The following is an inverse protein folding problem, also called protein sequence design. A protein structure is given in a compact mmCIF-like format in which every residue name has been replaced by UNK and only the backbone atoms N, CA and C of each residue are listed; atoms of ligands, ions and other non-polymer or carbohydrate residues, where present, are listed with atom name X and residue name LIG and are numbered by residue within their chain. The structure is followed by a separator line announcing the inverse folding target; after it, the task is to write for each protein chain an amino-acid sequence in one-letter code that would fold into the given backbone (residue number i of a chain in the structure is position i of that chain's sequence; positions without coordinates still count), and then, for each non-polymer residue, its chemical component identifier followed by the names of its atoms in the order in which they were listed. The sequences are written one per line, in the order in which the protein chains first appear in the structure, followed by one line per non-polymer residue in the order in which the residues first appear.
data_IF_029620208807
#
_entry.id   IF_029620208807
#
_cell.length_a   1.000
_cell.length_b   1.000
_cell.length_c   1.000
_cell.angle_alpha   90.00
_cell.angle_beta   90.00
_cell.angle_gamma   90.00
#
_symmetry.space_group_name_H-M   'P 1'
#
loop_
_entity.id
_entity.type
_entity.pdbx_description
1 polymer ?
#
# COMPACT_ATOMS: atom_id res chain seq x y z
N UNK A 1 -9.55 -24.05 -13.23
CA UNK A 1 -8.09 -24.62 -12.29
C UNK A 1 -7.19 -23.43 -11.96
N UNK A 2 -6.22 -23.79 -12.89
CA UNK A 2 -4.67 -22.76 -12.82
C UNK A 2 -5.03 -21.68 -12.62
N UNK A 3 -5.95 -20.90 -14.13
CA UNK A 3 -6.23 -19.64 -14.36
C UNK A 3 -7.20 -19.26 -13.04
N UNK A 4 -7.83 -19.62 -12.58
CA UNK A 4 -8.75 -19.23 -11.02
C UNK A 4 -7.97 -19.06 -9.94
N UNK A 5 -6.88 -19.98 -9.86
CA UNK A 5 -6.23 -19.70 -8.47
C UNK A 5 -5.43 -18.43 -8.76
N UNK A 6 -4.95 -17.90 -10.23
CA UNK A 6 -3.94 -17.18 -10.62
C UNK A 6 -4.83 -15.85 -10.42
N UNK A 7 -5.86 -15.82 -10.64
CA UNK A 7 -6.82 -14.63 -10.26
C UNK A 7 -7.37 -14.25 -9.25
N UNK A 8 -7.46 -15.35 -8.21
CA UNK A 8 -7.57 -15.33 -7.04
C UNK A 8 -6.11 -14.80 -6.25
N UNK A 9 -5.22 -15.21 -6.59
CA UNK A 9 -3.85 -14.81 -6.13
C UNK A 9 -3.89 -13.77 -6.19
N UNK A 10 -3.93 -12.86 -7.52
CA UNK A 10 -3.84 -11.34 -8.00
C UNK A 10 -4.58 -10.45 -6.92
N UNK A 11 -6.22 -10.99 -6.70
CA UNK A 11 -6.94 -10.00 -5.95
C UNK A 11 -6.49 -10.06 -4.41
N UNK A 12 -6.17 -11.01 -3.93
CA UNK A 12 -5.44 -11.17 -2.67
C UNK A 12 -3.98 -10.47 -2.40
N UNK A 13 -3.22 -10.63 -3.63
CA UNK A 13 -2.64 -9.57 -3.71
C UNK A 13 -2.40 -7.99 -3.59
N UNK A 14 -4.02 -7.65 -4.34
CA UNK A 14 -4.86 -6.45 -4.68
C UNK A 14 -4.78 -5.85 -3.26
N UNK A 15 -5.44 -6.35 -2.34
CA UNK A 15 -5.92 -6.21 -0.78
C UNK A 15 -4.68 -5.36 -0.32
N UNK A 16 -3.23 -5.55 -0.63
CA UNK A 16 -2.28 -4.54 0.23
C UNK A 16 -2.18 -3.49 -0.79
N UNK A 17 -2.51 -3.50 -1.99
CA UNK A 17 -2.40 -2.18 -2.48
C UNK A 17 -3.49 -1.18 -1.84
N UNK A 18 -3.56 0.23 -2.56
CA UNK A 18 -4.80 1.23 -2.41
C UNK A 18 -4.58 1.89 -0.74
N UNK A 19 -5.72 2.67 -0.52
CA UNK A 19 -6.28 2.99 0.97
C UNK A 19 -6.59 1.69 1.66
N UNK A 20 -7.20 0.91 0.85
CA UNK A 20 -7.60 -0.27 1.84
C UNK A 20 -6.15 -1.09 2.60
N UNK A 21 -4.70 -1.38 1.52
CA UNK A 21 -3.77 -1.53 2.37
C UNK A 21 -3.21 -0.78 2.98
N UNK A 22 -3.23 0.46 2.67
CA UNK A 22 -2.97 1.46 3.70
C UNK A 22 -3.81 1.14 5.17
N UNK A 23 -5.14 0.95 4.91
CA UNK A 23 -6.00 1.03 6.94
C UNK A 23 -5.44 -0.33 7.42
N UNK A 24 -5.36 -1.57 6.33
CA UNK A 24 -4.48 -2.50 6.62
C UNK A 24 -3.35 -2.73 7.58
N UNK A 25 -2.42 -1.73 6.97
CA UNK A 25 -1.38 -1.21 7.45
C UNK A 25 -1.35 -0.85 8.94
N UNK A 26 -2.26 0.36 8.79
CA UNK A 26 -2.34 1.20 10.14
C UNK A 26 -3.04 0.44 10.99
N UNK A 27 -4.20 -0.72 10.86
CA UNK A 27 -4.68 -1.70 11.88
C UNK A 27 -3.51 -2.63 12.56
N UNK A 28 -2.82 -3.14 11.61
CA UNK A 28 -1.20 -3.81 11.94
C UNK A 28 -0.46 -3.10 13.12
N UNK A 29 0.05 -1.76 13.04
CA UNK A 29 0.95 -0.83 13.29
C UNK A 29 0.33 -0.62 14.67
N UNK A 30 -1.32 -0.33 14.75
CA UNK A 30 -1.82 0.15 16.23
C UNK A 30 -1.52 -1.19 16.82
N UNK A 31 -1.95 -2.25 16.47
CA UNK A 31 -1.76 -3.58 17.58
C UNK A 31 -0.26 -3.80 17.85
N UNK A 32 0.50 -3.45 17.50
CA UNK A 32 2.17 -3.52 17.80
C UNK A 32 2.06 -1.77 19.14
N UNK A 33 1.38 -1.31 19.41
CA UNK A 33 1.29 0.48 19.99
C UNK A 33 2.27 1.24 19.31
N UNK A 34 1.98 1.08 17.77
CA UNK A 34 2.53 2.04 17.38
C UNK A 34 1.66 2.88 16.57
N UNK A 35 1.88 4.34 16.32
CA UNK A 35 0.83 5.61 15.98
C UNK A 35 0.89 5.91 14.96
N UNK A 36 0.41 6.81 13.74
CA UNK A 36 -0.29 7.32 12.87
C UNK A 36 1.68 8.09 11.82
N UNK A 37 2.64 8.15 13.11
CA UNK A 37 3.88 8.54 12.28
C UNK A 37 4.79 7.49 12.19
N UNK A 38 4.76 6.29 12.73
CA UNK A 38 5.05 5.20 12.32
C UNK A 38 4.40 4.95 11.21
N UNK A 39 2.96 4.92 10.72
CA UNK A 39 2.59 4.85 9.64
C UNK A 39 3.05 5.38 8.30
N UNK A 40 3.39 7.06 8.71
CA UNK A 40 3.69 7.83 7.43
C UNK A 40 5.57 7.30 7.28
N UNK A 41 6.38 6.72 7.79
CA UNK A 41 7.69 6.48 8.07
C UNK A 41 7.77 5.02 7.37
N UNK A 42 6.75 3.93 7.82
CA UNK A 42 6.56 2.95 6.93
C UNK A 42 6.41 2.57 5.77
N UNK A 43 5.67 3.56 5.26
CA UNK A 43 5.33 4.27 3.28
C UNK A 43 6.42 4.82 3.05
N UNK A 44 7.12 5.61 3.60
CA UNK A 44 8.47 6.51 3.27
C UNK A 44 9.76 5.39 3.02
N UNK A 45 9.19 4.31 3.99
CA UNK A 45 10.63 3.11 3.98
C UNK A 45 10.39 2.38 2.28
N UNK A 46 9.00 1.71 1.87
CA UNK A 46 8.52 1.31 0.87
C UNK A 46 8.73 1.83 -0.07
N UNK A 47 8.83 2.89 -0.19
CA UNK A 47 9.26 4.27 -1.46
C UNK A 47 10.71 3.87 -1.71
N UNK A 48 11.39 4.60 -0.43
CA UNK A 48 12.71 4.12 -0.55
C UNK A 48 13.21 2.49 -0.74
N UNK A 49 12.86 1.30 -0.91
CA UNK A 49 13.14 0.31 -0.99
C UNK A 49 12.84 -0.33 -2.60
N UNK A 50 12.08 0.79 -3.32
CA UNK A 50 11.40 0.54 -4.38
C UNK A 50 10.54 -0.81 -3.99
N UNK A 51 10.07 -1.11 -2.93
CA UNK A 51 8.75 -2.10 -2.85
C UNK A 51 8.02 -2.40 -3.71
N UNK A 52 6.89 -1.64 -3.82
CA UNK A 52 5.69 -1.22 -5.13
C UNK A 52 6.74 -1.63 -6.22
N UNK A 53 7.48 -0.96 -6.96
CA UNK A 53 8.17 -1.42 -8.22
C UNK A 53 8.24 -2.85 -8.20
N UNK A 54 8.81 -3.56 -7.70
CA UNK A 54 9.21 -4.90 -7.54
C UNK A 54 7.68 -5.56 -7.21
N UNK A 55 6.84 -5.23 -6.46
CA UNK A 55 5.33 -6.36 -6.29
C UNK A 55 4.44 -5.74 -7.79
N UNK A 56 4.45 -4.82 -8.38
CA UNK A 56 3.70 -4.52 -9.43
C UNK A 56 4.60 -4.94 -10.75
N UNK A 57 5.87 -5.27 -10.74
CA UNK A 57 6.46 -5.88 -12.03
C UNK A 57 6.25 -7.61 -11.49
N UNK A 58 6.39 -8.15 -10.52
CA UNK A 58 6.62 -9.39 -10.43
C UNK A 58 5.26 -10.28 -9.50
N UNK A 59 4.09 -9.19 -9.29
CA UNK A 59 3.48 -10.04 -7.97
C UNK A 59 1.95 -10.02 -8.59
N UNK A 60 1.83 -9.74 -10.39
CA UNK A 60 0.54 -9.98 -10.81
C UNK A 60 0.54 -10.45 -12.12
N UNK A 61 -0.10 -11.46 -12.12
CA UNK A 61 -0.44 -12.41 -13.48
C UNK A 61 -0.84 -11.43 -14.48
N UNK A 62 -2.09 -11.11 -14.39
CA UNK A 62 -3.37 -10.06 -14.97
C UNK A 62 -3.20 -8.70 -15.13
N UNK A 63 -2.38 -8.40 -16.30
CA UNK A 63 -2.07 -6.97 -16.78
C UNK A 63 -3.38 -6.12 -16.26
N UNK A 64 -4.42 -6.44 -16.67
CA UNK A 64 -5.84 -5.49 -16.15
C UNK A 64 -6.06 -5.61 -14.66
N UNK A 65 -5.54 -6.41 -13.67
CA UNK A 65 -5.35 -6.18 -12.11
C UNK A 65 -4.36 -5.63 -11.97
N UNK A 66 -2.71 -5.49 -12.48
CA UNK A 66 -1.66 -4.91 -12.70
C UNK A 66 -2.12 -3.31 -12.22
N UNK A 67 -2.94 -2.88 -13.36
CA UNK A 67 -4.07 -1.47 -13.79
C UNK A 67 -4.50 -1.16 -12.72
N UNK A 68 -5.37 -1.56 -12.13
CA UNK A 68 -6.16 -1.33 -10.58
C UNK A 68 -5.03 -1.05 -9.46
N UNK A 69 -3.79 -2.05 -9.41
CA UNK A 69 -3.10 -2.08 -8.27
C UNK A 69 -2.38 -0.51 -8.67
N UNK A 70 -1.81 0.12 -9.75
CA UNK A 70 -0.99 1.22 -10.18
C UNK A 70 -2.01 2.43 -9.38
N UNK A 71 -3.13 2.20 -9.90
CA UNK A 71 -4.20 3.42 -10.10
C UNK A 71 -4.26 3.41 -7.84
N UNK A 72 -4.53 2.20 -8.07
CA UNK A 72 -4.93 1.84 -6.16
C UNK A 72 -3.35 2.50 -5.26
N UNK A 73 -2.39 2.26 -5.76
CA UNK A 73 -0.99 3.12 -5.25
C UNK A 73 -0.95 4.25 -5.35
N UNK A 74 -1.44 5.14 -6.32
CA UNK A 74 -1.64 6.77 -6.33
C UNK A 74 -2.40 7.11 -5.68
N UNK A 75 -3.25 6.51 -5.70
CA UNK A 75 -4.54 6.96 -4.36
C UNK A 75 -4.12 6.69 -2.63
N UNK A 76 -3.34 5.95 -2.45
CA UNK A 76 -2.62 5.60 -1.70
C UNK A 76 -1.65 6.71 -1.11
N UNK A 77 -0.57 6.61 -1.96
CA UNK A 77 0.53 8.06 -2.20
C UNK A 77 -0.22 9.08 -1.63
N UNK A 78 -1.45 9.45 -2.43
CA UNK A 78 -1.67 11.14 -2.24
C UNK A 78 -2.43 11.12 -0.72
N UNK A 79 -3.03 9.83 -0.44
CA UNK A 79 -3.29 9.75 1.07
C UNK A 79 -2.16 9.84 2.45
N UNK A 80 -1.45 9.60 2.18
CA UNK A 80 0.24 9.25 2.70
C UNK A 80 0.14 10.39 2.52
N UNK A 81 0.95 11.73 1.85
CA UNK A 81 1.06 12.80 1.83
C UNK A 81 0.07 13.60 2.31
N UNK A 82 -1.29 13.58 2.56
CA UNK A 82 -2.24 14.13 3.58
C UNK A 82 -1.80 14.18 5.04
N UNK A 83 -1.86 12.72 5.38
CA UNK A 83 -1.55 12.55 6.84
C UNK A 83 0.14 12.96 7.09
N UNK A 84 1.11 13.57 5.93
CA UNK A 84 2.19 13.54 6.27
C UNK A 84 2.03 15.20 6.75
N UNK A 85 1.57 15.59 5.69
CA UNK A 85 1.56 16.91 6.01
C UNK A 85 1.00 17.74 7.16
N UNK A 86 -0.34 16.95 7.61
CA UNK A 86 -0.91 17.49 8.88
C UNK A 86 0.16 17.01 10.19
N UNK A 87 0.82 16.49 9.99
CA UNK A 87 1.89 15.61 11.16
C UNK A 87 3.03 16.70 11.38
N UNK A 88 3.32 17.04 10.04
CA UNK A 88 4.13 18.28 10.27
C UNK A 88 3.75 19.50 10.80
N UNK A 89 2.23 19.63 10.47
CA UNK A 89 1.67 21.11 11.22
C UNK A 89 1.94 20.60 12.84
N UNK A 90 1.35 20.20 13.09
CA UNK A 90 1.41 19.74 14.56
C UNK A 90 2.86 19.74 15.31
N UNK A 91 3.32 20.00 14.58
CA UNK A 91 5.51 19.72 15.34
C UNK A 91 5.63 21.29 15.02
N UNK A 92 5.06 22.16 14.48
CA UNK A 92 5.66 23.56 14.26
C UNK A 92 5.25 24.77 15.10
#
# INVERSE_FOLDING_TARGET
MLEDARLLADVVNLEDFGVVGLVGLIIQLALQGDGVNQVVQACEKREQYNYWDARLKDGFHFEPIRQIARRRLATARQVVTMLATELKEDQA
#
